data_IF_287193531093
#
_entry.id   IF_287193531093
#
_cell.length_a   1.000
_cell.length_b   1.000
_cell.length_c   1.000
_cell.angle_alpha   90.00
_cell.angle_beta   90.00
_cell.angle_gamma   90.00
#
_symmetry.space_group_name_H-M   'P 1'
#
loop_
_entity.id
_entity.type
_entity.pdbx_description
1 polymer ?
#
# COMPACT_ATOMS: atom_id res chain seq x y z
N UNK A 1 -17.60 -7.44 5.07
CA UNK A 1 -16.53 -6.02 5.06
C UNK A 1 -15.57 -6.67 5.59
N UNK A 2 -14.52 -7.56 5.16
CA UNK A 2 -13.10 -7.46 6.22
C UNK A 2 -12.89 -6.51 6.80
N UNK A 3 -12.40 -6.05 8.08
CA UNK A 3 -11.65 -4.85 8.57
C UNK A 3 -10.25 -5.27 8.46
N UNK A 4 -9.89 -4.31 7.29
CA UNK A 4 -8.24 -3.92 7.56
C UNK A 4 -7.54 -4.04 8.53
N UNK A 5 -7.60 -5.23 9.25
CA UNK A 5 -6.46 -4.97 10.15
C UNK A 5 -4.67 -5.27 10.13
N UNK A 6 -4.20 -4.27 10.58
CA UNK A 6 -3.08 -4.31 10.07
C UNK A 6 -2.00 -5.48 10.31
N UNK A 7 -1.65 -6.17 9.56
CA UNK A 7 -0.95 -7.59 9.70
C UNK A 7 0.14 -7.07 10.17
N UNK A 8 0.78 -8.03 11.12
CA UNK A 8 2.54 -8.23 11.63
C UNK A 8 3.80 -8.55 10.00
N UNK A 9 2.50 -9.44 9.46
CA UNK A 9 3.82 -10.13 8.51
C UNK A 9 2.55 -10.26 7.14
N UNK A 10 3.83 -10.14 6.61
CA UNK A 10 2.94 -10.50 4.57
C UNK A 10 3.94 -10.97 3.88
N UNK A 11 2.87 -12.58 3.02
CA UNK A 11 3.83 -13.09 2.26
C UNK A 11 4.55 -12.48 0.74
N UNK A 12 5.39 -12.73 0.43
CA UNK A 12 5.59 -12.00 -0.99
C UNK A 12 4.45 -11.78 -1.92
N UNK A 13 3.38 -12.36 -2.03
CA UNK A 13 2.53 -13.02 -2.65
C UNK A 13 1.13 -11.56 -2.74
N UNK A 14 1.20 -11.32 -1.29
CA UNK A 14 0.15 -10.54 -0.86
C UNK A 14 1.01 -9.13 -0.97
N UNK A 15 2.08 -9.03 -1.04
CA UNK A 15 3.01 -7.96 -0.95
C UNK A 15 2.77 -7.31 -2.78
N UNK A 16 2.63 -8.68 -3.64
CA UNK A 16 2.91 -8.12 -5.33
C UNK A 16 1.45 -8.02 -5.15
N UNK A 17 -0.28 -8.64 -4.44
CA UNK A 17 -1.10 -7.98 -4.83
C UNK A 17 -1.60 -7.01 -4.28
N UNK A 18 -1.01 -5.90 -3.47
CA UNK A 18 -0.97 -4.64 -3.13
C UNK A 18 -0.58 -3.77 -4.13
N UNK A 19 0.11 -4.17 -5.11
CA UNK A 19 0.79 -3.32 -6.08
C UNK A 19 1.28 -1.99 -5.84
N UNK A 20 2.14 -2.22 -5.02
CA UNK A 20 3.30 -1.17 -4.38
C UNK A 20 3.89 -0.73 -5.07
N UNK A 21 4.26 0.89 -5.11
CA UNK A 21 5.02 1.65 -6.72
C UNK A 21 6.63 1.55 -6.18
N UNK A 22 6.93 1.27 -4.68
CA UNK A 22 8.31 0.83 -4.52
C UNK A 22 8.51 -0.76 -4.20
N UNK A 23 7.62 -1.64 -4.65
CA UNK A 23 8.15 -3.09 -4.99
C UNK A 23 8.06 -3.40 -6.90
N UNK A 24 9.26 -4.67 -6.60
CA UNK A 24 8.76 -5.23 -7.77
C UNK A 24 7.56 -5.85 -8.09
N UNK A 25 7.30 -6.13 -9.53
CA UNK A 25 6.18 -6.78 -10.23
C UNK A 25 6.35 -8.31 -10.30
N UNK A 26 7.19 -8.38 -9.32
CA UNK A 26 7.36 -10.56 -9.73
C UNK A 26 7.68 -10.79 -7.68
N UNK A 27 7.30 -11.98 -7.45
CA UNK A 27 7.24 -12.45 -6.33
C UNK A 27 8.46 -12.64 -5.86
N UNK A 28 9.85 -13.15 -7.23
CA UNK A 28 11.03 -13.90 -7.51
C UNK A 28 11.64 -12.49 -6.91
N UNK A 29 11.58 -11.00 -7.20
CA UNK A 29 12.18 -10.13 -7.13
C UNK A 29 11.74 -9.47 -5.70
N UNK A 30 10.48 -10.02 -5.34
CA UNK A 30 10.45 -9.11 -4.33
C UNK A 30 11.05 -10.27 -3.16
N UNK A 31 11.39 -11.54 -2.90
CA UNK A 31 11.86 -12.29 -2.50
C UNK A 31 13.31 -12.07 -2.54
N UNK A 32 13.96 -11.67 -3.81
CA UNK A 32 15.48 -11.25 -3.87
C UNK A 32 15.94 -10.11 -2.77
N UNK A 33 14.87 -8.61 -2.92
CA UNK A 33 15.11 -8.02 -2.09
C UNK A 33 14.88 -7.67 -0.48
N UNK A 34 14.20 -8.89 -0.17
CA UNK A 34 13.93 -9.16 0.97
C UNK A 34 15.38 -10.02 1.86
N UNK A 35 16.00 -11.32 0.90
CA UNK A 35 17.02 -11.48 1.14
C UNK A 35 18.19 -10.51 1.05
N UNK A 36 18.14 -9.23 0.09
CA UNK A 36 19.30 -8.23 0.32
C UNK A 36 19.57 -7.21 1.40
N UNK A 37 17.77 -7.14 1.37
CA UNK A 37 17.81 -6.17 2.84
C UNK A 37 17.83 -6.75 4.27
N UNK A 38 17.97 -8.10 4.05
CA UNK A 38 17.50 -8.80 5.20
C UNK A 38 16.30 -8.79 6.09
N UNK A 39 15.37 -8.96 5.20
CA UNK A 39 13.73 -8.55 6.24
C UNK A 39 13.73 -9.69 7.00
N UNK A 40 13.31 -9.68 8.00
CA UNK A 40 12.77 -10.78 8.70
C UNK A 40 11.40 -11.55 8.32
N UNK A 41 11.74 -12.64 8.58
CA UNK A 41 10.80 -13.52 7.74
C UNK A 41 10.23 -14.74 8.62
N UNK A 42 9.16 -14.90 8.84
CA UNK A 42 8.71 -16.28 9.44
C UNK A 42 8.24 -17.18 8.55
N UNK A 43 8.25 -18.17 9.17
CA UNK A 43 7.76 -19.85 8.54
C UNK A 43 6.34 -19.35 8.39
N UNK A 44 5.52 -19.50 7.26
CA UNK A 44 3.63 -19.69 6.86
C UNK A 44 3.53 -20.23 8.09
N UNK A 45 2.46 -19.90 8.70
CA UNK A 45 1.60 -21.22 9.40
C UNK A 45 0.59 -21.67 8.31
N UNK A 46 1.04 -22.18 7.65
CA UNK A 46 0.04 -22.79 6.72
C UNK A 46 0.43 -24.15 5.40
N UNK A 47 -0.29 -24.69 4.84
CA UNK A 47 -0.11 -25.87 3.62
C UNK A 47 0.65 -25.25 3.00
N UNK A 48 2.09 -25.32 2.78
CA UNK A 48 3.43 -24.93 1.37
C UNK A 48 4.16 -23.71 2.40
N UNK A 49 5.39 -24.05 2.81
CA UNK A 49 6.21 -24.43 3.33
C UNK A 49 6.32 -22.04 3.04
N UNK A 50 5.89 -21.60 2.61
CA UNK A 50 6.64 -20.14 2.25
C UNK A 50 6.60 -19.19 3.52
N UNK A 51 7.37 -18.07 3.18
CA UNK A 51 7.94 -17.15 4.24
C UNK A 51 7.23 -16.69 3.77
N UNK A 52 7.08 -15.68 5.31
CA UNK A 52 6.20 -14.00 5.37
C UNK A 52 7.27 -13.01 6.31
N UNK A 53 7.22 -12.46 5.53
CA UNK A 53 8.33 -10.79 5.98
C UNK A 53 7.37 -9.62 7.19
N UNK A 54 8.15 -9.51 8.04
CA UNK A 54 7.85 -8.68 9.07
C UNK A 54 7.74 -7.28 8.64
N UNK A 55 6.60 -6.48 9.01
CA UNK A 55 6.42 -5.54 8.77
C UNK A 55 7.25 -4.03 8.67
N UNK A 56 7.40 -4.28 10.07
CA UNK A 56 8.62 -3.04 10.79
C UNK A 56 9.98 -3.89 10.16
N UNK A 57 10.54 -4.61 9.60
CA UNK A 57 11.52 -4.84 8.58
C UNK A 57 12.02 -4.74 7.14
N UNK A 58 10.84 -4.37 7.06
CA UNK A 58 10.71 -3.80 5.60
C UNK A 58 11.07 -2.19 5.37
N UNK A 59 12.16 -1.93 4.24
CA UNK A 59 12.14 -0.36 4.27
C UNK A 59 11.01 0.60 4.20
N UNK A 60 11.41 1.75 4.67
CA UNK A 60 10.37 2.72 5.34
C UNK A 60 9.43 3.21 4.11
N UNK A 61 9.27 3.53 2.90
CA UNK A 61 8.70 3.79 2.00
C UNK A 61 7.91 2.22 1.53
N UNK A 62 8.17 1.04 1.77
CA UNK A 62 7.12 0.19 1.15
C UNK A 62 6.23 -0.16 3.05
N UNK A 63 6.39 0.39 4.25
CA UNK A 63 6.29 0.46 5.26
C UNK A 63 5.08 1.58 5.10
N UNK A 64 5.03 2.44 4.70
CA UNK A 64 4.36 3.96 4.32
C UNK A 64 3.53 3.62 3.23
N UNK A 65 3.64 3.26 2.19
CA UNK A 65 2.62 2.46 1.09
C UNK A 65 1.17 1.72 1.78
N UNK A 66 2.14 0.92 2.30
CA UNK A 66 1.28 -0.35 3.10
C UNK A 66 0.12 -0.10 4.06
N UNK A 67 0.82 0.83 5.18
CA UNK A 67 -0.17 1.89 5.87
C UNK A 67 -1.13 2.70 5.01
N UNK A 68 -0.98 3.35 4.23
CA UNK A 68 -1.93 4.23 3.09
C UNK A 68 -2.84 3.26 2.44
N UNK A 69 -2.27 2.16 1.94
CA UNK A 69 -3.50 0.70 1.64
C UNK A 69 -4.55 0.54 2.61
N UNK A 70 -4.08 0.33 3.65
CA UNK A 70 -4.73 -0.91 4.96
C UNK A 70 -5.37 0.27 5.51
N UNK A 71 -5.04 0.92 6.09
CA UNK A 71 -6.04 1.88 6.75
C UNK A 71 -6.87 2.87 5.91
N UNK A 72 -8.12 2.44 6.11
CA UNK A 72 -9.42 2.51 5.78
C UNK A 72 -9.94 3.99 5.29
N UNK A 73 -9.20 5.17 6.21
CA UNK A 73 -9.25 6.84 5.95
C UNK A 73 -8.86 7.30 4.84
N UNK A 74 -7.95 6.83 3.83
CA UNK A 74 -7.52 7.96 2.61
C UNK A 74 -7.84 7.15 1.24
N UNK A 75 -9.22 6.38 0.99
CA UNK A 75 -9.94 6.51 -0.53
C UNK A 75 -10.84 7.30 -0.77
N UNK A 76 -11.25 7.93 0.11
CA UNK A 76 -12.38 8.51 -0.38
C UNK A 76 -12.03 10.29 -0.89
N UNK A 77 -10.90 10.81 -0.76
CA UNK A 77 -10.36 12.11 -0.38
C UNK A 77 -9.68 12.68 -1.86
N UNK A 78 -9.01 11.73 -2.65
CA UNK A 78 -8.04 12.31 -3.61
C UNK A 78 -8.93 12.62 -4.97
N UNK A 79 -10.44 12.19 -5.23
CA UNK A 79 -10.71 12.58 -6.53
C UNK A 79 -11.94 13.69 -6.40
N UNK A 80 -12.01 14.49 -5.34
CA UNK A 80 -13.01 14.99 -5.28
C UNK A 80 -12.76 16.85 -4.82
N UNK A 81 -11.58 17.64 -5.00
CA UNK A 81 -10.63 18.46 -4.73
C UNK A 81 -9.93 19.33 -5.53
N UNK A 82 -10.95 19.10 -6.94
CA UNK A 82 -10.44 19.87 -8.30
C UNK A 82 -11.41 20.16 -8.71
N UNK A 83 -12.68 19.90 -9.02
CA UNK A 83 -14.22 20.47 -9.78
C UNK A 83 -14.62 21.43 -8.57
N UNK A 84 -14.62 21.97 -7.49
CA UNK A 84 -15.52 22.48 -6.53
C UNK A 84 -15.13 23.95 -6.85
N UNK A 85 -14.02 24.40 -7.11
CA UNK A 85 -13.54 25.98 -7.25
C UNK A 85 -13.61 26.68 -8.47
N UNK A 86 -14.55 26.28 -9.28
CA UNK A 86 -15.27 27.15 -10.57
C UNK A 86 -16.27 27.80 -10.02
N UNK A 87 -16.67 28.59 -9.63
CA UNK A 87 -17.91 29.47 -9.29
C UNK A 87 -18.29 29.52 -10.79
N UNK A 88 -19.42 28.82 -11.28
CA UNK A 88 -20.39 29.38 -12.24
C UNK A 88 -21.33 30.76 -12.03
N UNK A 89 -20.93 31.30 -12.75
CA UNK A 89 -21.98 33.03 -12.39
C UNK A 89 -21.23 33.90 -11.16
N UNK A 90 -20.30 34.69 -12.23
CA UNK A 90 -20.72 36.39 -12.28
C UNK A 90 -20.86 37.21 -13.51
N UNK A 91 -21.11 36.69 -14.62
CA UNK A 91 -21.49 38.03 -15.35
C UNK A 91 -22.28 39.38 -14.55
N UNK A 92 -21.44 40.12 -14.02
CA UNK A 92 -21.77 41.51 -13.80
C UNK A 92 -21.26 42.09 -14.12
N UNK A 93 -21.54 42.50 -16.05
CA UNK A 93 -22.41 43.85 -16.01
C UNK A 93 -21.60 44.96 -15.68
N UNK A 94 -21.00 45.42 -16.56
CA UNK A 94 -20.21 46.65 -16.62
C UNK A 94 -21.33 47.76 -16.99
N UNK A 95 -22.32 48.15 -15.90
CA UNK A 95 -22.59 49.61 -16.04
C UNK A 95 -21.46 50.61 -15.31
#
# INVERSE_FOLDING_TARGET
MEANNLKTHYSAKELLNMSLTNLPNSVQAIIYQAKKNNWKSQKRQGRGGGLEYELASLPIEIQNELLLKTTPAQTAVELQKIEETRPLASNEIWQ
#
